data_IF_127652981835
#
_entry.id   IF_127652981835
#
_cell.length_a   1.000
_cell.length_b   1.000
_cell.length_c   1.000
_cell.angle_alpha   90.00
_cell.angle_beta   90.00
_cell.angle_gamma   90.00
#
_symmetry.space_group_name_H-M   'P 1'
#
loop_
_entity.id
_entity.type
_entity.pdbx_description
1 polymer ?
#
# COMPACT_ATOMS: atom_id res chain seq x y z
N UNK A 1 -5.30 -1.90 -13.89
CA UNK A 1 -4.37 -0.85 -12.87
C UNK A 1 -5.15 0.34 -12.80
N UNK A 2 -4.72 1.56 -11.48
CA UNK A 2 -5.75 2.34 -11.41
C UNK A 2 -5.16 3.65 -10.56
N UNK A 3 -5.54 5.05 -10.88
CA UNK A 3 -4.63 6.48 -10.95
C UNK A 3 -5.75 7.34 -11.00
N UNK A 4 -5.19 7.93 -10.06
CA UNK A 4 -6.51 9.93 -9.94
C UNK A 4 -6.55 10.39 -11.44
N UNK A 5 -5.35 10.48 -12.35
CA UNK A 5 -5.25 10.88 -13.20
C UNK A 5 -5.52 9.74 -14.70
N UNK A 6 -6.72 9.65 -14.92
CA UNK A 6 -6.93 8.64 -15.85
C UNK A 6 -5.50 8.74 -17.09
N UNK A 7 -5.23 9.98 -17.80
CA UNK A 7 -3.88 10.18 -18.75
C UNK A 7 -3.01 9.47 -18.12
N UNK A 8 -2.13 10.00 -17.11
CA UNK A 8 -1.19 9.53 -16.37
C UNK A 8 -0.97 7.73 -16.16
N UNK A 9 -2.42 7.10 -16.14
CA UNK A 9 -3.04 5.97 -15.94
C UNK A 9 -2.51 5.21 -17.52
N UNK A 10 -3.24 5.72 -18.29
CA UNK A 10 -3.07 5.89 -19.65
C UNK A 10 -1.68 5.63 -20.24
N UNK A 11 -1.30 6.76 -19.70
CA UNK A 11 0.35 6.62 -20.47
C UNK A 11 1.10 5.18 -20.01
N UNK A 12 1.15 5.09 -18.30
CA UNK A 12 1.60 3.87 -18.05
C UNK A 12 1.62 2.91 -18.45
N UNK A 13 0.41 2.53 -18.62
CA UNK A 13 -0.10 1.14 -19.30
C UNK A 13 0.49 0.59 -20.98
N UNK A 14 0.03 2.14 -21.44
CA UNK A 14 1.06 2.15 -22.76
C UNK A 14 2.37 1.65 -22.80
N UNK A 15 3.22 2.37 -21.99
CA UNK A 15 4.78 2.49 -21.29
C UNK A 15 4.79 0.52 -21.19
N UNK A 16 3.86 0.09 -20.26
CA UNK A 16 3.57 -1.19 -19.98
C UNK A 16 3.37 -2.11 -21.19
N UNK A 17 2.57 -1.86 -21.90
CA UNK A 17 2.51 -2.70 -23.06
C UNK A 17 3.15 -2.48 -24.31
N UNK A 18 4.16 -1.76 -24.48
CA UNK A 18 5.26 -1.13 -25.27
C UNK A 18 6.31 -2.59 -25.22
N UNK A 19 6.39 -3.36 -24.26
CA UNK A 19 7.41 -4.21 -23.93
C UNK A 19 6.75 -5.23 -24.69
N UNK A 20 6.71 -6.24 -25.31
CA UNK A 20 6.53 -7.55 -26.43
C UNK A 20 6.63 -8.84 -25.15
N UNK A 21 7.39 -9.07 -24.39
CA UNK A 21 6.92 -10.03 -23.37
C UNK A 21 5.62 -9.93 -22.66
N UNK A 22 5.05 -8.71 -22.94
CA UNK A 22 3.60 -8.53 -22.08
C UNK A 22 2.37 -8.80 -23.04
N UNK A 23 2.01 -10.74 -22.49
CA UNK A 23 1.09 -10.92 -23.89
C UNK A 23 -0.63 -10.57 -22.69
N UNK A 24 -0.32 -9.95 -21.68
CA UNK A 24 -1.93 -10.12 -20.86
C UNK A 24 -2.22 -8.80 -20.97
N UNK A 25 -3.55 -8.90 -20.97
CA UNK A 25 -4.43 -7.50 -21.39
C UNK A 25 -4.09 -6.67 -19.74
N UNK A 26 -4.00 -5.04 -20.22
CA UNK A 26 -3.65 -4.54 -19.15
C UNK A 26 -5.30 -3.55 -19.54
N UNK A 27 -5.95 -2.37 -18.39
CA UNK A 27 -7.01 -1.72 -18.40
C UNK A 27 -6.75 -0.74 -17.35
N UNK A 28 -6.77 0.66 -17.52
CA UNK A 28 -6.62 1.89 -16.43
C UNK A 28 -7.83 2.34 -16.53
N UNK A 29 -8.11 2.66 -15.26
CA UNK A 29 -9.35 2.84 -14.52
C UNK A 29 -9.15 4.16 -13.82
N UNK A 30 -9.96 5.15 -13.84
CA UNK A 30 -9.70 6.60 -12.29
C UNK A 30 -10.44 5.72 -11.05
N UNK A 31 -9.27 6.20 -10.31
CA UNK A 31 -9.82 6.38 -8.45
C UNK A 31 -9.04 7.08 -7.91
N UNK A 32 -9.86 7.99 -7.53
CA UNK A 32 -9.77 8.35 -6.25
C UNK A 32 -9.72 7.92 -4.65
N UNK A 33 -8.78 7.38 -3.90
CA UNK A 33 -8.65 6.79 -2.50
C UNK A 33 -9.57 7.55 -1.98
N UNK A 34 -9.76 8.77 -2.20
CA UNK A 34 -10.28 9.84 -0.89
C UNK A 34 -11.90 10.15 -1.50
N UNK A 35 -12.12 9.73 -2.45
CA UNK A 35 -13.79 10.13 -3.11
C UNK A 35 -14.21 8.57 -2.69
N UNK A 36 -15.76 8.75 -1.96
CA UNK A 36 -16.52 7.48 -2.23
C UNK A 36 -17.25 7.40 -3.49
N UNK A 37 -17.51 7.89 -4.43
CA UNK A 37 -17.89 8.24 -5.31
C UNK A 37 -17.07 7.48 -6.73
N UNK A 38 -15.77 7.77 -6.59
CA UNK A 38 -14.92 7.43 -7.44
C UNK A 38 -14.41 6.06 -6.79
N UNK A 39 -14.49 5.54 -5.71
CA UNK A 39 -14.53 4.13 -5.31
C UNK A 39 -15.53 3.41 -6.20
N UNK A 40 -17.27 4.23 -5.82
CA UNK A 40 -18.31 3.18 -6.12
C UNK A 40 -17.93 3.08 -7.35
N UNK A 41 -17.97 3.94 -8.85
CA UNK A 41 -17.80 3.96 -9.40
C UNK A 41 -16.56 3.16 -10.38
N UNK A 42 -15.52 3.31 -9.16
CA UNK A 42 -14.57 2.04 -9.89
C UNK A 42 -14.74 0.52 -9.57
N UNK A 43 -15.60 0.67 -8.36
CA UNK A 43 -16.14 -0.92 -8.13
C UNK A 43 -17.32 -0.99 -9.28
N UNK A 44 -18.31 -0.74 -9.39
CA UNK A 44 -19.12 -0.85 -10.55
C UNK A 44 -18.61 -1.31 -11.82
N UNK A 45 -17.13 -0.68 -12.21
CA UNK A 45 -16.34 -0.76 -13.56
C UNK A 45 -16.14 -1.90 -13.50
N UNK A 46 -15.35 -2.59 -12.37
CA UNK A 46 -14.53 -3.76 -12.11
C UNK A 46 -15.71 -4.85 -12.58
N UNK A 47 -16.86 -4.45 -11.33
CA UNK A 47 -17.87 -5.60 -11.12
C UNK A 47 -18.55 -5.82 -12.51
N UNK A 48 -18.23 -4.82 -13.39
CA UNK A 48 -19.17 -4.84 -14.38
C UNK A 48 -18.31 -5.63 -15.95
N UNK A 49 -17.12 -5.66 -15.88
CA UNK A 49 -15.67 -6.09 -16.58
C UNK A 49 -14.96 -7.52 -16.40
N UNK A 50 -15.22 -7.67 -15.35
CA UNK A 50 -14.75 -8.97 -14.22
C UNK A 50 -15.60 -9.56 -13.60
N UNK A 51 -15.44 -11.20 -13.70
CA UNK A 51 -16.26 -11.98 -12.76
C UNK A 51 -16.08 -11.65 -11.23
N UNK A 52 -14.63 -11.90 -11.17
CA UNK A 52 -13.72 -11.80 -9.67
C UNK A 52 -13.03 -10.53 -9.72
N UNK A 53 -12.61 -10.19 -8.79
CA UNK A 53 -11.36 -9.41 -7.93
C UNK A 53 -10.47 -10.64 -6.93
N UNK A 54 -9.21 -11.32 -7.91
CA UNK A 54 -8.06 -11.94 -7.85
C UNK A 54 -7.22 -11.37 -5.86
N UNK A 55 -6.63 -10.00 -6.80
CA UNK A 55 -5.99 -9.35 -5.67
C UNK A 55 -6.14 -8.09 -6.11
N UNK A 56 -5.99 -7.29 -4.91
CA UNK A 56 -6.03 -5.76 -4.65
C UNK A 56 -4.82 -5.51 -3.75
N UNK A 57 -4.36 -4.26 -4.51
CA UNK A 57 -2.93 -3.61 -3.90
C UNK A 57 -3.03 -2.17 -3.31
N UNK A 58 -3.12 -2.33 -2.07
CA UNK A 58 -4.19 -0.27 -2.08
C UNK A 58 -2.29 0.30 -1.39
N UNK A 59 -1.63 0.21 -3.05
CA UNK A 59 -0.13 1.01 -3.41
C UNK A 59 -0.33 2.59 -3.22
N UNK A 60 -1.88 3.28 -3.67
CA UNK A 60 -1.60 4.86 -3.43
C UNK A 60 -1.01 5.31 -2.31
N UNK A 61 -0.21 6.73 -2.18
CA UNK A 61 -0.02 7.14 -1.28
C UNK A 61 0.44 8.79 -1.20
N UNK A 62 0.64 9.68 -0.75
CA UNK A 62 1.21 10.89 -0.32
C UNK A 62 2.30 10.92 0.49
N UNK A 63 3.70 11.52 0.86
CA UNK A 63 4.48 12.40 1.74
C UNK A 63 4.53 13.91 1.66
N UNK A 64 3.71 14.43 2.71
CA UNK A 64 4.14 15.63 2.49
C UNK A 64 5.47 16.21 3.30
N UNK A 65 6.12 16.84 2.61
CA UNK A 65 7.32 17.82 3.07
C UNK A 65 7.21 18.73 4.78
N UNK A 66 8.12 18.25 5.87
CA UNK A 66 7.49 18.85 7.07
C UNK A 66 8.34 20.71 6.89
N UNK A 67 8.40 21.29 5.94
CA UNK A 67 8.97 22.31 5.80
C UNK A 67 8.01 23.21 5.06
N UNK A 68 6.99 22.72 5.35
CA UNK A 68 5.47 23.25 5.18
C UNK A 68 4.68 23.05 6.38
N UNK A 69 5.06 24.14 7.20
CA UNK A 69 4.50 24.19 9.07
C UNK A 69 3.66 24.43 9.12
N UNK A 70 2.53 22.89 9.31
CA UNK A 70 0.99 22.90 9.63
C UNK A 70 1.03 23.74 10.81
N UNK A 71 -0.32 24.01 11.13
CA UNK A 71 -0.67 25.29 11.93
C UNK A 71 -0.75 23.70 13.35
N UNK A 72 -0.62 24.18 14.73
CA UNK A 72 -1.00 22.69 15.85
C UNK A 72 -2.23 22.19 16.04
N UNK A 73 -3.06 22.56 15.05
CA UNK A 73 -4.90 22.39 15.38
C UNK A 73 -5.44 21.45 14.08
N UNK A 74 -4.12 20.65 13.44
CA UNK A 74 -5.07 20.00 12.08
C UNK A 74 -4.51 18.13 12.99
N UNK A 75 -5.04 18.33 14.19
CA UNK A 75 -5.40 16.62 14.65
C UNK A 75 -6.99 16.64 14.52
N UNK A 76 -7.35 16.73 13.34
CA UNK A 76 -8.47 16.50 13.24
C UNK A 76 -8.21 15.21 11.58
N UNK A 77 -8.49 14.45 11.74
CA UNK A 77 -9.67 13.31 11.00
C UNK A 77 -9.06 12.66 9.55
N UNK A 78 -7.23 12.19 9.77
CA UNK A 78 -6.91 10.94 9.76
C UNK A 78 -7.54 9.94 9.08
N UNK A 79 -8.83 9.59 10.19
CA UNK A 79 -9.38 8.32 10.37
C UNK A 79 -10.45 8.43 9.90
N UNK A 80 -10.06 8.10 8.22
CA UNK A 80 -11.13 7.73 7.13
C UNK A 80 -10.04 7.30 6.01
N UNK A 81 -10.01 5.72 5.68
CA UNK A 81 -9.40 4.81 5.62
C UNK A 81 -8.91 4.97 4.49
N UNK A 82 -7.31 5.52 5.05
CA UNK A 82 -6.74 5.73 3.49
C UNK A 82 -5.87 5.28 2.69
N UNK A 83 -5.88 4.54 1.80
CA UNK A 83 -4.67 3.31 1.61
C UNK A 83 -3.51 4.55 1.04
N UNK A 84 -2.36 3.74 2.11
CA UNK A 84 -0.88 3.57 2.10
C UNK A 84 -0.37 2.32 1.78
N UNK A 85 0.84 1.83 1.49
CA UNK A 85 1.26 0.80 1.48
C UNK A 85 2.35 0.76 3.15
N UNK A 86 2.33 -0.13 3.31
CA UNK A 86 2.92 -0.65 4.80
C UNK A 86 4.15 -0.44 4.84
N UNK A 87 4.82 -0.25 6.29
CA UNK A 87 5.96 0.99 5.93
C UNK A 87 6.50 0.17 7.76
N UNK A 88 8.00 0.09 7.77
CA UNK A 88 8.92 -0.09 8.87
C UNK A 88 8.82 1.08 9.61
N UNK A 89 8.32 2.18 9.50
CA UNK A 89 7.64 3.62 9.94
C UNK A 89 7.04 3.39 10.91
N UNK A 90 5.69 2.37 10.72
CA UNK A 90 4.70 2.29 10.87
C UNK A 90 4.92 1.47 12.60
N UNK A 91 6.07 0.66 12.54
CA UNK A 91 6.33 -0.18 13.38
C UNK A 91 6.54 0.07 14.79
N UNK A 92 5.51 0.18 16.17
CA UNK A 92 5.95 0.45 17.28
C UNK A 92 7.51 0.43 17.50
N UNK A 93 7.56 -1.23 17.43
CA UNK A 93 9.05 -1.46 17.98
C UNK A 93 10.08 -0.92 17.49
N UNK A 94 10.10 -0.77 16.23
CA UNK A 94 11.50 -0.07 15.17
C UNK A 94 11.05 1.49 15.93
N UNK A 95 9.93 2.25 16.01
CA UNK A 95 9.96 3.81 16.70
C UNK A 95 10.48 4.00 17.57
N UNK A 96 10.58 2.83 18.49
CA UNK A 96 10.97 2.85 19.59
C UNK A 96 12.20 2.94 19.88
N UNK A 97 13.09 2.33 18.35
CA UNK A 97 14.71 1.84 18.68
C UNK A 97 15.06 3.25 18.13
N UNK A 98 15.90 3.88 19.26
CA UNK A 98 16.63 4.80 18.76
C UNK A 98 17.71 5.30 17.73
N UNK A 99 18.47 4.24 17.83
CA UNK A 99 19.56 3.92 17.42
C UNK A 99 19.38 3.55 15.90
N UNK A 100 18.28 3.56 15.18
CA UNK A 100 18.16 2.87 13.80
C UNK A 100 18.15 4.08 12.85
N UNK A 101 18.85 4.32 11.58
CA UNK A 101 18.92 5.45 11.06
C UNK A 101 17.88 5.99 10.64
N UNK A 102 16.91 5.55 10.35
CA UNK A 102 15.60 6.15 9.91
C UNK A 102 14.68 7.09 11.64
N UNK A 103 15.19 6.55 12.39
CA UNK A 103 14.87 7.08 13.74
C UNK A 103 14.56 8.42 13.84
N UNK A 104 15.54 9.33 13.27
CA UNK A 104 15.62 10.39 12.77
C UNK A 104 14.72 11.67 12.34
N UNK A 105 14.57 10.84 11.19
CA UNK A 105 13.13 10.90 9.96
C UNK A 105 12.46 12.05 10.59
N UNK A 106 11.60 13.15 10.40
CA UNK A 106 10.74 14.00 10.72
C UNK A 106 9.50 13.28 9.49
N UNK A 107 9.09 12.55 10.31
CA UNK A 107 7.78 12.04 9.64
C UNK A 107 6.59 11.60 10.70
N UNK A 108 6.48 12.43 11.35
CA UNK A 108 5.34 12.13 12.68
C UNK A 108 4.13 11.46 12.01
N UNK A 109 3.32 12.30 10.81
CA UNK A 109 2.25 12.10 10.43
C UNK A 109 2.04 10.97 9.56
N UNK A 110 3.12 10.50 8.65
CA UNK A 110 3.71 9.38 8.20
C UNK A 110 3.89 8.59 8.58
N UNK A 111 4.33 8.17 9.91
CA UNK A 111 4.57 7.03 11.09
C UNK A 111 3.21 6.73 11.64
N UNK A 112 2.54 7.70 12.19
CA UNK A 112 1.51 7.32 12.85
C UNK A 112 0.31 7.15 11.28
N UNK A 113 0.10 7.37 10.22
CA UNK A 113 -0.67 6.94 9.27
C UNK A 113 -0.13 5.50 9.25
N UNK A 114 0.90 5.07 9.10
CA UNK A 114 1.42 3.95 8.50
C UNK A 114 0.85 2.81 9.76
N UNK A 115 1.48 3.11 10.96
CA UNK A 115 0.92 2.49 11.95
C UNK A 115 -0.54 2.16 12.18
N UNK A 116 -1.68 2.83 11.80
CA UNK A 116 -2.68 3.22 11.71
C UNK A 116 -3.09 2.14 10.50
N UNK A 117 -2.63 1.81 9.48
CA UNK A 117 -2.90 1.02 8.50
C UNK A 117 -2.24 -0.31 9.15
N UNK A 118 -1.50 -0.42 9.30
CA UNK A 118 -0.92 -2.06 9.68
C UNK A 118 -1.60 -2.38 10.84
N UNK A 119 -2.44 -1.37 11.96
CA UNK A 119 -3.52 -2.31 12.51
C UNK A 119 -4.76 -2.54 11.72
N UNK A 120 -5.31 -1.83 10.89
CA UNK A 120 -6.18 -2.44 9.88
C UNK A 120 -5.38 -3.74 9.26
N UNK A 121 -4.64 -4.06 8.78
CA UNK A 121 -4.10 -5.10 8.22
C UNK A 121 -4.83 -6.34 9.28
N UNK A 122 -4.05 -5.62 10.67
CA UNK A 122 -4.58 -6.76 11.44
C UNK A 122 -6.15 -7.21 11.60
N UNK A 123 -6.89 -6.57 11.70
CA UNK A 123 -8.26 -6.46 11.94
C UNK A 123 -8.84 -6.82 10.64
N UNK A 124 -8.52 -6.47 9.24
CA UNK A 124 -8.63 -7.10 8.17
C UNK A 124 -8.11 -8.54 7.80
N UNK A 125 -6.93 -8.86 8.47
CA UNK A 125 -7.19 -10.69 8.52
C UNK A 125 -7.80 -11.21 9.45
N UNK A 126 -8.20 -10.90 10.48
CA UNK A 126 -9.04 -11.49 11.47
C UNK A 126 -10.56 -11.50 10.86
N UNK A 127 -11.05 -10.48 10.60
CA UNK A 127 -12.08 -10.65 9.56
C UNK A 127 -12.40 -11.40 8.53
N UNK A 128 -11.56 -10.92 7.80
CA UNK A 128 -11.49 -11.67 6.20
C UNK A 128 -10.90 -13.34 6.38
N UNK A 129 -10.17 -13.72 7.35
CA UNK A 129 -9.46 -14.59 7.67
C UNK A 129 -10.14 -15.70 7.70
N UNK A 130 -11.45 -15.89 7.64
CA UNK A 130 -12.38 -16.95 7.79
C UNK A 130 -12.37 -17.30 9.48
N UNK A 131 -12.40 -16.78 10.32
CA UNK A 131 -12.70 -16.86 11.46
C UNK A 131 -13.98 -15.54 11.93
N UNK A 132 -14.56 -14.99 10.90
CA UNK A 132 -15.15 -14.04 11.04
C UNK A 132 -15.46 -13.17 12.55
N UNK A 133 -15.54 -11.94 12.84
CA UNK A 133 -16.04 -11.27 14.11
C UNK A 133 -17.08 -11.53 15.50
N UNK A 134 -16.67 -10.96 16.22
CA UNK A 134 -17.64 -11.56 17.20
C UNK A 134 -19.69 -11.11 16.96
N UNK A 135 -19.86 -10.31 15.73
CA UNK A 135 -21.25 -10.12 15.52
C UNK A 135 -21.36 -11.35 14.07
N UNK A 136 -20.34 -12.14 14.14
CA UNK A 136 -20.38 -12.94 13.02
C UNK A 136 -20.16 -12.55 11.22
N UNK A 137 -19.91 -11.34 11.41
CA UNK A 137 -19.64 -10.26 10.20
C UNK A 137 -17.99 -11.09 9.47
N UNK A 138 -17.85 -11.04 8.16
CA UNK A 138 -16.65 -12.09 7.80
C UNK A 138 -16.18 -12.72 8.05
N UNK A 139 -16.17 -13.98 7.01
CA UNK A 139 -15.99 -15.44 6.53
C UNK A 139 -16.97 -16.19 6.96
N UNK A 140 -17.81 -15.71 5.51
CA UNK A 140 -19.40 -16.12 4.85
C UNK A 140 -19.13 -17.84 4.92
N UNK A 141 -20.08 -18.17 5.77
CA UNK A 141 -20.26 -20.45 5.90
C UNK A 141 -19.61 -20.52 3.99
N UNK A 142 -18.61 -20.66 4.01
CA UNK A 142 -18.67 -21.27 2.16
C UNK A 142 -17.71 -20.41 1.59
N UNK A 143 -17.57 -19.29 1.75
CA UNK A 143 -16.19 -18.43 1.48
C UNK A 143 -14.74 -18.45 1.83
N UNK A 144 -13.78 -18.87 0.47
CA UNK A 144 -12.55 -18.90 0.28
C UNK A 144 -11.73 -17.66 1.81
N UNK A 145 -11.45 -18.04 2.59
CA UNK A 145 -10.47 -17.16 3.74
C UNK A 145 -9.64 -16.03 2.73
N UNK A 146 -9.56 -14.44 2.70
CA UNK A 146 -9.13 -14.03 2.27
C UNK A 146 -7.65 -13.64 3.18
N UNK A 147 -6.40 -13.63 2.10
CA UNK A 147 -5.21 -13.76 2.81
C UNK A 147 -5.31 -12.11 2.71
N UNK A 148 -4.57 -11.55 4.32
CA UNK A 148 -4.56 -10.05 3.94
C UNK A 148 -2.92 -10.32 4.23
N UNK A 149 -2.11 -9.28 3.81
CA UNK A 149 -0.32 -9.28 4.44
C UNK A 149 -0.36 -7.51 4.49
N UNK A 150 0.64 -6.93 5.54
CA UNK A 150 1.30 -5.76 5.43
C UNK A 150 2.48 -5.43 4.46
N UNK A 151 2.58 -5.15 3.70
CA UNK A 151 4.13 -5.38 2.76
C UNK A 151 4.78 -3.73 2.81
N UNK A 152 6.07 -3.99 3.34
CA UNK A 152 7.09 -2.83 3.51
C UNK A 152 7.44 -3.00 2.15
N UNK A 153 7.46 -1.76 1.03
CA UNK A 153 8.67 -2.23 -0.27
C UNK A 153 10.02 -1.87 0.04
N UNK A 154 10.24 -1.07 1.13
CA UNK A 154 11.71 -0.95 1.16
C UNK A 154 11.67 0.69 0.96
N UNK A 155 12.76 1.52 1.00
CA UNK A 155 13.36 2.72 0.54
C UNK A 155 13.48 2.58 -1.02
N UNK A 156 12.80 3.10 -1.88
CA UNK A 156 13.18 2.76 -3.43
C UNK A 156 12.96 4.08 -4.54
N UNK A 157 13.57 4.36 -5.32
CA UNK A 157 13.28 5.54 -6.31
C UNK A 157 12.22 5.41 -6.31
N UNK A 158 11.32 7.24 -6.28
CA UNK A 158 9.93 7.35 -5.83
C UNK A 158 9.87 8.69 -5.95
N UNK A 159 9.12 9.60 -6.50
CA UNK A 159 8.81 10.83 -6.73
C UNK A 159 7.82 11.05 -5.30
N UNK A 160 8.06 10.17 -4.06
CA UNK A 160 6.97 10.17 -3.14
C UNK A 160 7.74 11.47 -2.14
N UNK A 161 9.02 11.63 -2.34
CA UNK A 161 9.99 12.84 -1.55
C UNK A 161 9.79 14.01 -2.23
N UNK A 162 9.72 14.03 -3.61
CA UNK A 162 9.56 14.87 -4.68
C UNK A 162 10.33 14.54 -5.87
N UNK A 163 10.26 15.46 -7.24
CA UNK A 163 10.47 15.56 -8.42
C UNK A 163 11.76 15.44 -8.37
N UNK A 164 13.16 16.27 -7.54
CA UNK A 164 14.10 16.09 -7.88
C UNK A 164 14.96 14.92 -7.82
N UNK A 165 15.93 15.05 -8.90
CA UNK A 165 16.92 13.24 -8.73
C UNK A 165 17.54 13.33 -7.35
N UNK A 166 17.75 14.05 -6.63
CA UNK A 166 18.09 13.89 -4.88
C UNK A 166 17.10 13.54 -4.26
N UNK A 167 15.61 13.97 -4.06
CA UNK A 167 14.82 13.66 -4.04
C UNK A 167 14.17 11.87 -3.59
N UNK A 168 14.30 11.80 -5.14
CA UNK A 168 14.10 10.31 -6.33
C UNK A 168 14.86 9.71 -5.49
N UNK A 169 16.01 9.52 -5.19
CA UNK A 169 17.30 8.67 -5.25
C UNK A 169 17.70 8.72 -3.15
N UNK A 170 17.12 9.68 -2.58
CA UNK A 170 17.11 10.24 -1.32
C UNK A 170 18.87 10.50 -1.08
N UNK A 171 19.41 10.75 -1.95
CA UNK A 171 20.60 10.86 -2.02
C UNK A 171 21.74 10.12 -2.09
N UNK A 172 20.70 9.32 -3.41
CA UNK A 172 21.32 8.07 -3.50
C UNK A 172 21.38 6.83 -2.38
N UNK A 173 20.45 6.93 -1.71
CA UNK A 173 20.11 5.67 -0.36
C UNK A 173 18.93 4.81 -0.88
N UNK A 174 18.44 5.32 -2.13
CA UNK A 174 16.84 4.25 -2.21
C UNK A 174 17.59 3.30 -3.34
N UNK A 175 16.84 2.11 -3.43
CA UNK A 175 16.94 1.17 -4.29
C UNK A 175 15.81 1.10 -5.48
N UNK A 176 16.55 0.11 -6.41
CA UNK A 176 15.54 0.08 -7.86
C UNK A 176 13.89 -0.56 -7.07
N UNK A 177 13.10 0.01 -7.32
CA UNK A 177 11.32 0.23 -7.65
C UNK A 177 11.02 -1.62 -8.01
N UNK A 178 12.12 -1.56 -9.14
CA UNK A 178 11.92 -3.16 -9.49
C UNK A 178 12.18 -4.84 -8.47
N UNK A 179 12.94 -4.27 -7.88
CA UNK A 179 13.08 -5.08 -6.64
C UNK A 179 12.13 -5.39 -5.57
N UNK A 180 11.17 -4.26 -5.18
CA UNK A 180 9.89 -4.18 -4.78
C UNK A 180 8.99 -5.05 -5.12
N UNK A 181 8.85 -4.52 -6.94
CA UNK A 181 7.92 -5.01 -7.36
C UNK A 181 7.97 -6.35 -7.47
N UNK A 182 9.17 -7.27 -7.51
CA UNK A 182 9.25 -8.91 -7.68
C UNK A 182 9.19 -9.13 -6.26
N UNK A 183 9.26 -8.79 -4.99
CA UNK A 183 9.12 -9.10 -4.11
C UNK A 183 7.49 -9.14 -3.69
N UNK A 184 6.76 -8.08 -4.08
CA UNK A 184 5.28 -7.97 -4.14
C UNK A 184 4.54 -9.15 -4.83
N UNK A 185 5.42 -9.45 -6.07
CA UNK A 185 4.80 -10.56 -6.85
C UNK A 185 5.11 -11.87 -6.04
N UNK A 186 6.10 -12.20 -5.49
CA UNK A 186 6.47 -13.69 -5.07
C UNK A 186 5.49 -14.10 -3.49
N UNK A 187 4.79 -12.24 -3.33
CA UNK A 187 3.71 -12.41 -2.28
C UNK A 187 2.52 -12.87 -3.11
N UNK A 188 2.13 -12.29 -3.86
CA UNK A 188 0.64 -12.93 -4.65
C UNK A 188 0.93 -14.32 -4.87
N UNK A 189 2.29 -14.57 -5.72
CA UNK A 189 2.47 -15.89 -5.85
C UNK A 189 1.96 -17.07 -5.06
N UNK A 190 2.11 -16.48 -3.52
CA UNK A 190 1.87 -17.52 -2.37
C UNK A 190 3.13 -18.15 -1.64
N UNK A 191 4.40 -17.45 -2.45
CA UNK A 191 5.46 -17.77 -1.41
C UNK A 191 5.53 -17.58 0.01
N UNK A 192 4.80 -16.57 0.41
CA UNK A 192 4.83 -16.09 2.07
C UNK A 192 3.44 -15.99 2.55
N UNK A 193 2.91 -17.73 1.86
CA UNK A 193 1.83 -17.96 2.68
C UNK A 193 1.80 -17.95 4.15
N UNK A 194 2.94 -18.57 4.63
CA UNK A 194 3.41 -18.23 6.33
C UNK A 194 3.10 -17.00 6.80
N UNK A 195 3.19 -16.17 6.51
CA UNK A 195 3.29 -14.59 6.64
C UNK A 195 2.06 -13.78 6.67
N UNK A 196 0.86 -14.67 6.29
CA UNK A 196 -0.51 -13.97 6.09
C UNK A 196 -0.90 -13.38 7.21
N UNK A 197 -1.29 -12.15 7.78
CA UNK A 197 -1.40 -11.40 8.76
C UNK A 197 -0.14 -10.66 9.12
N UNK A 198 1.02 -10.93 8.75
CA UNK A 198 2.20 -10.06 9.72
C UNK A 198 2.69 -9.05 8.24
N UNK A 199 3.68 -7.90 8.96
CA UNK A 199 4.34 -7.12 8.22
C UNK A 199 5.74 -7.54 7.77
N UNK A 200 5.64 -7.92 6.29
CA UNK A 200 6.47 -8.54 5.22
C UNK A 200 7.23 -7.97 4.93
N UNK A 201 8.61 -7.95 4.61
CA UNK A 201 9.81 -7.39 3.85
C UNK A 201 10.59 -7.82 3.28
N UNK A 202 11.57 -8.00 2.18
CA UNK A 202 12.07 -9.02 1.55
C UNK A 202 13.35 -9.44 2.27
N UNK A 203 13.62 -8.73 3.12
CA UNK A 203 14.72 -9.14 4.73
C UNK A 203 14.25 -9.92 5.34
N UNK A 204 12.38 -9.84 5.54
CA UNK A 204 12.24 -10.96 7.02
C UNK A 204 10.79 -10.44 6.80
N UNK A 205 10.51 -10.34 8.58
CA UNK A 205 9.09 -9.79 8.52
C UNK A 205 9.59 -8.60 10.00
N UNK A 206 8.67 -7.52 9.93
CA UNK A 206 9.26 -6.46 10.87
C UNK A 206 8.12 -6.77 12.05
N UNK A 207 8.72 -6.67 13.40
CA UNK A 207 7.35 -6.45 14.43
C UNK A 207 6.46 -5.68 14.68
N UNK A 208 5.30 -6.20 14.67
CA UNK A 208 4.46 -5.23 15.26
C UNK A 208 4.01 -4.92 16.48
#
# INVERSE_FOLDING_TARGET
>A
MASRSLEKGAAALRAIQSDPAIKSSLSAISLDVTSTDSITAAFAHVSTHHDRLDVLINNAAIHTNPRNRWPRNYLVLSLRIRSVPPSSLGSLVLAGDTTRFDSRVDALAYRMSKAALDMLVVQDHRKLGGKGDMNGEGGGKGERPIKVFAICPGLVVSELRGSTEEQRTCGGMAGDPEGSGRFIQMVMEGERDEDVGKFVHEGGNYPW
#
